data_IF_250037410246
#
_entry.id   IF_250037410246
#
_cell.length_a   1.000
_cell.length_b   1.000
_cell.length_c   1.000
_cell.angle_alpha   90.00
_cell.angle_beta   90.00
_cell.angle_gamma   90.00
#
_symmetry.space_group_name_H-M   'P 1'
#
loop_
_entity.id
_entity.type
_entity.pdbx_description
1 polymer ?
#
# COMPACT_ATOMS: atom_id res chain seq x y z
N UNK A 1 15.00 -5.46 -20.62
CA UNK A 1 14.06 -6.28 -19.98
C UNK A 1 12.21 -5.73 -19.95
N UNK A 2 11.42 -6.94 -20.25
CA UNK A 2 10.28 -6.46 -20.78
C UNK A 2 10.03 -6.75 -19.73
N UNK A 3 8.98 -5.81 -18.78
CA UNK A 3 8.42 -6.18 -17.83
C UNK A 3 6.95 -7.08 -18.25
N UNK A 4 6.17 -7.80 -17.05
CA UNK A 4 4.96 -8.53 -17.73
C UNK A 4 3.96 -7.54 -17.24
N UNK A 5 2.86 -7.69 -17.75
CA UNK A 5 1.53 -6.64 -17.66
C UNK A 5 1.31 -6.77 -15.99
N UNK A 6 1.38 -8.02 -15.71
CA UNK A 6 1.18 -7.17 -13.74
C UNK A 6 2.59 -7.08 -12.46
N UNK A 7 3.52 -6.82 -13.46
CA UNK A 7 4.95 -6.07 -12.99
C UNK A 7 4.46 -4.92 -13.17
N UNK A 8 3.99 -3.97 -14.59
CA UNK A 8 3.82 -3.19 -14.58
C UNK A 8 2.81 -2.29 -13.46
N UNK A 9 1.66 -3.20 -13.38
CA UNK A 9 0.59 -2.84 -12.58
C UNK A 9 0.78 -2.93 -11.16
N UNK A 10 1.98 -3.60 -10.48
CA UNK A 10 2.60 -3.42 -8.65
C UNK A 10 3.51 -2.19 -8.73
N UNK A 11 3.88 -1.96 -10.17
CA UNK A 11 5.07 -0.96 -9.94
C UNK A 11 4.59 0.62 -10.42
N UNK A 12 3.37 0.99 -10.87
CA UNK A 12 2.18 1.73 -11.08
C UNK A 12 1.45 1.79 -9.59
N UNK A 13 0.63 0.80 -8.67
CA UNK A 13 0.32 0.98 -8.02
C UNK A 13 1.15 1.33 -6.33
N UNK A 14 2.47 0.99 -6.73
CA UNK A 14 4.13 1.33 -5.92
C UNK A 14 3.78 2.80 -5.86
N UNK A 15 4.21 3.31 -7.12
CA UNK A 15 4.06 4.61 -7.26
C UNK A 15 2.76 5.53 -6.58
N UNK A 16 2.05 5.43 -7.03
CA UNK A 16 0.50 6.02 -7.04
C UNK A 16 0.29 6.10 -5.17
N UNK A 17 0.97 5.19 -4.05
CA UNK A 17 1.41 4.46 -2.82
C UNK A 17 1.89 5.83 -2.40
N UNK A 18 3.47 6.33 -3.15
CA UNK A 18 4.25 7.01 -3.17
C UNK A 18 3.68 8.85 -3.23
N UNK A 19 3.06 8.74 -4.43
CA UNK A 19 1.91 10.02 -3.88
C UNK A 19 1.17 10.27 -3.30
N UNK A 20 0.74 9.16 -2.87
CA UNK A 20 -0.56 9.72 -1.90
C UNK A 20 0.13 9.93 -0.43
N UNK A 21 1.25 9.35 -0.21
CA UNK A 21 2.27 9.69 1.17
C UNK A 21 3.00 10.79 0.82
N UNK A 22 3.12 11.53 -0.23
CA UNK A 22 4.50 12.39 -0.06
C UNK A 22 4.26 12.95 0.80
N UNK A 23 3.64 13.42 1.50
CA UNK A 23 3.68 14.60 2.80
C UNK A 23 3.60 14.03 3.92
N UNK A 24 3.80 12.51 4.01
CA UNK A 24 4.07 11.73 5.63
C UNK A 24 5.86 11.96 5.52
N UNK A 25 5.52 11.17 7.04
CA UNK A 25 7.16 11.55 7.52
C UNK A 25 7.90 9.62 6.62
N UNK A 26 9.10 9.55 6.46
CA UNK A 26 10.09 9.18 5.84
C UNK A 26 9.95 7.81 6.17
N UNK A 27 9.33 7.38 7.79
CA UNK A 27 9.47 6.12 8.12
C UNK A 27 7.76 5.45 7.41
N UNK A 28 6.95 6.04 7.05
CA UNK A 28 6.07 5.48 5.91
C UNK A 28 6.13 5.29 5.24
N UNK A 29 7.66 6.06 4.63
CA UNK A 29 8.22 5.73 3.16
C UNK A 29 8.91 4.91 2.76
N UNK A 30 9.65 4.35 3.62
CA UNK A 30 10.36 3.13 4.20
C UNK A 30 9.30 1.69 4.83
N UNK A 31 8.23 2.04 5.51
CA UNK A 31 7.06 1.02 5.71
C UNK A 31 6.50 0.42 3.59
N UNK A 32 5.89 1.55 3.44
CA UNK A 32 5.80 1.08 2.03
C UNK A 32 6.53 0.41 1.25
N UNK A 33 7.97 0.61 1.23
CA UNK A 33 9.44 0.28 0.18
C UNK A 33 9.31 -1.29 1.17
N UNK A 34 9.45 -1.75 1.93
CA UNK A 34 9.22 -2.97 2.83
C UNK A 34 8.41 -3.78 1.90
N UNK A 35 6.69 -3.00 2.75
CA UNK A 35 6.13 -3.99 1.97
C UNK A 35 5.66 -4.64 1.03
N UNK A 36 6.23 -4.02 -0.12
CA UNK A 36 6.50 -4.03 -1.78
C UNK A 36 7.90 -5.00 -1.84
N UNK A 37 9.38 -4.76 -1.20
CA UNK A 37 10.15 -5.86 -1.10
C UNK A 37 9.88 -6.88 -0.88
N UNK A 38 8.99 -7.43 0.48
CA UNK A 38 8.48 -8.31 1.21
C UNK A 38 7.25 -8.94 0.62
N UNK A 39 6.52 -8.21 -0.16
CA UNK A 39 5.78 -8.95 -1.29
C UNK A 39 6.65 -9.89 -2.59
N UNK A 40 7.39 -9.15 -3.23
CA UNK A 40 7.97 -9.58 -4.08
C UNK A 40 9.37 -10.77 -3.64
N UNK A 41 9.59 -10.84 -2.05
CA UNK A 41 10.47 -12.32 -1.61
C UNK A 41 9.23 -13.14 -1.73
N UNK A 42 7.91 -13.18 -1.43
CA UNK A 42 7.09 -13.90 -0.81
C UNK A 42 6.16 -14.46 -1.97
N UNK A 43 5.87 -13.88 -2.82
CA UNK A 43 4.91 -14.15 -3.51
C UNK A 43 5.37 -14.86 -5.24
N UNK A 44 5.90 -15.92 -5.40
CA UNK A 44 6.58 -16.39 -6.60
C UNK A 44 5.51 -15.81 -8.15
N UNK A 45 6.53 -15.71 -8.87
CA UNK A 45 5.99 -14.87 -10.00
C UNK A 45 4.86 -15.65 -10.89
N UNK A 46 4.76 -17.03 -10.29
CA UNK A 46 4.08 -17.80 -11.17
C UNK A 46 2.28 -18.09 -10.32
N UNK A 47 2.14 -17.35 -9.61
CA UNK A 47 1.48 -16.89 -8.17
C UNK A 47 0.45 -16.08 -8.72
N UNK A 48 -0.51 -16.07 -10.13
CA UNK A 48 -0.70 -14.91 -10.63
C UNK A 48 -2.16 -14.43 -9.58
N UNK A 49 -2.87 -15.28 -9.29
CA UNK A 49 -4.23 -15.57 -8.19
C UNK A 49 -3.73 -14.66 -6.91
N UNK A 50 -2.66 -14.94 -6.27
CA UNK A 50 -2.58 -14.41 -5.34
C UNK A 50 -1.77 -13.10 -5.76
N UNK A 51 -0.61 -12.44 -6.45
CA UNK A 51 -0.23 -11.52 -6.71
C UNK A 51 -1.67 -10.65 -7.26
N UNK A 52 -2.42 -11.16 -7.89
CA UNK A 52 -3.88 -10.55 -8.21
C UNK A 52 -4.69 -9.67 -7.05
N UNK A 53 -4.81 -10.71 -6.19
CA UNK A 53 -5.50 -10.65 -4.84
C UNK A 53 -4.68 -9.48 -4.34
N UNK A 54 -3.60 -9.68 -3.87
CA UNK A 54 -2.55 -8.78 -3.71
C UNK A 54 -2.54 -7.16 -4.04
N UNK A 55 -2.91 -7.33 -5.35
CA UNK A 55 -2.86 -5.79 -5.87
C UNK A 55 -4.40 -5.13 -5.79
N UNK A 56 -5.61 -6.44 -5.79
CA UNK A 56 -6.69 -5.56 -5.36
C UNK A 56 -6.68 -4.93 -3.88
N UNK A 57 -6.69 -5.38 -3.26
CA UNK A 57 -6.08 -5.12 -1.67
C UNK A 57 -5.49 -4.34 -1.68
N UNK A 58 -4.62 -3.77 -2.22
CA UNK A 58 -3.41 -2.65 -2.05
C UNK A 58 -4.22 -1.66 -2.75
N UNK A 59 -4.75 -1.54 -3.81
CA UNK A 59 -5.72 -1.09 -4.49
C UNK A 59 -7.03 -0.17 -3.44
N UNK A 60 -7.59 -1.08 -2.83
CA UNK A 60 -8.56 -1.01 -1.84
C UNK A 60 -7.70 0.13 -0.49
N UNK A 61 -6.79 -0.26 -0.29
CA UNK A 61 -5.97 0.32 0.83
C UNK A 61 -5.71 1.74 0.71
N UNK A 62 -5.37 2.12 -0.85
CA UNK A 62 -4.85 3.00 -1.30
C UNK A 62 -6.08 3.65 -1.13
N UNK A 63 -7.48 3.52 -1.92
CA UNK A 63 -8.42 3.77 -1.38
C UNK A 63 -8.70 4.71 -0.21
N UNK A 64 -8.71 3.39 0.38
CA UNK A 64 -9.16 4.31 1.86
C UNK A 64 -8.18 5.15 2.42
N UNK A 65 -7.07 5.49 1.58
CA UNK A 65 -5.58 6.21 1.98
C UNK A 65 -6.21 7.41 1.80
N UNK A 66 -6.75 7.34 0.54
CA UNK A 66 -6.99 8.76 -0.17
C UNK A 66 -8.83 9.72 0.95
N UNK A 67 -9.23 8.37 0.82
CA UNK A 67 -10.74 8.73 1.31
C UNK A 67 -10.38 9.31 2.81
N UNK A 68 -9.67 8.35 4.04
CA UNK A 68 -9.36 9.06 5.14
C UNK A 68 -8.97 10.28 4.97
N UNK A 69 -8.28 10.98 4.00
CA UNK A 69 -8.06 12.36 3.97
C UNK A 69 -9.13 13.20 4.39
N UNK A 70 -10.09 12.39 4.05
CA UNK A 70 -11.65 13.13 4.44
C UNK A 70 -12.36 12.35 6.16
N UNK A 71 -12.25 12.96 7.12
CA UNK A 71 -12.84 11.96 7.94
C UNK A 71 -12.36 11.36 9.04
N UNK A 72 -11.12 11.15 8.60
CA UNK A 72 -10.34 9.85 9.35
C UNK A 72 -9.31 10.08 10.79
N UNK A 73 -8.66 11.18 10.73
CA UNK A 73 -7.44 11.39 11.37
C UNK A 73 -7.76 12.20 12.74
N UNK A 74 -9.23 12.35 12.86
CA UNK A 74 -9.34 13.10 13.90
C UNK A 74 -10.07 11.88 14.98
N UNK A 75 -10.02 10.52 15.26
CA UNK A 75 -10.53 9.59 15.54
C UNK A 75 -9.94 8.26 15.95
N UNK A 76 -7.88 8.70 15.66
CA UNK A 76 -7.63 7.45 16.73
C UNK A 76 -6.41 8.13 17.73
N UNK A 77 -6.62 9.38 18.34
CA UNK A 77 -6.40 9.75 19.76
C UNK A 77 -7.62 10.16 20.58
N UNK A 78 -8.18 9.12 21.09
CA UNK A 78 -9.42 9.23 22.39
C UNK A 78 -9.57 7.64 22.57
N UNK A 79 -8.61 6.91 22.72
CA UNK A 79 -8.72 6.01 23.95
C UNK A 79 -7.32 5.58 24.43
N UNK A 80 -6.98 6.87 25.06
CA UNK A 80 -6.49 6.68 26.30
C UNK A 80 -7.67 7.86 26.95
N UNK A 81 -7.92 6.75 28.54
CA UNK A 81 -8.58 7.15 29.74
C UNK A 81 -9.85 6.27 29.60
N UNK A 82 -9.98 5.85 30.48
CA UNK A 82 -11.41 5.21 31.88
C UNK A 82 -11.41 4.06 31.33
N UNK A 83 -11.24 2.98 32.34
CA UNK A 83 -11.69 2.47 33.37
C UNK A 83 -10.48 1.46 34.16
#
# INVERSE_FOLDING_TARGET
MVYSKIQIRILDLYKRYLRAIKDHPESYRNFIKDSFREGAKKYSKNDFLIIEHQIARGEHKLTELKFCRISGYSRVQLKEKQS
#
